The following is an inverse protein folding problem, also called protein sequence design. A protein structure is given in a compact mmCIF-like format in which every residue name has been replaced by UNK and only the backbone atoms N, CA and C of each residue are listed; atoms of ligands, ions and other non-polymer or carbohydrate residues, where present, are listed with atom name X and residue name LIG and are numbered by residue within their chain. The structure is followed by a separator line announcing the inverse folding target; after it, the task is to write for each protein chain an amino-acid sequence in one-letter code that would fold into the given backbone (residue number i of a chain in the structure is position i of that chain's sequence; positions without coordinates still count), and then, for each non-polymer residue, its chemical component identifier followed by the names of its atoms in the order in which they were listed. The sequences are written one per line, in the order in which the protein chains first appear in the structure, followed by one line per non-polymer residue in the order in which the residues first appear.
data_IF_718848534790
#
_entry.id   IF_718848534790
#
_cell.length_a   1.000
_cell.length_b   1.000
_cell.length_c   1.000
_cell.angle_alpha   90.00
_cell.angle_beta   90.00
_cell.angle_gamma   90.00
#
_symmetry.space_group_name_H-M   'P 1'
#
loop_
_entity.id
_entity.type
_entity.pdbx_description
1 polymer ?
#
# COMPACT_ATOMS: atom_id res chain seq x y z
N UNK A 1 6.28 19.50 -1.63
CA UNK A 1 7.22 19.21 -0.86
C UNK A 1 6.83 18.46 0.29
N UNK A 2 6.73 19.11 1.61
CA UNK A 2 6.18 18.63 2.89
C UNK A 2 4.97 17.24 2.81
N UNK A 3 3.90 18.01 2.25
CA UNK A 3 2.65 17.32 1.97
C UNK A 3 2.96 16.15 0.99
N UNK A 4 3.37 16.28 0.46
CA UNK A 4 3.71 14.75 -0.90
C UNK A 4 4.06 14.17 -0.33
N UNK A 5 5.35 14.71 0.72
CA UNK A 5 6.76 13.56 1.77
C UNK A 5 5.62 12.47 2.39
N UNK A 6 4.41 13.67 3.24
CA UNK A 6 3.71 13.01 4.12
C UNK A 6 2.97 11.93 3.78
N UNK A 7 1.96 12.56 2.39
CA UNK A 7 1.42 11.37 1.69
C UNK A 7 2.16 10.18 0.78
N UNK A 8 3.18 10.15 0.89
CA UNK A 8 4.27 9.61 0.00
C UNK A 8 4.71 8.25 1.10
N UNK A 9 4.88 9.38 2.17
CA UNK A 9 5.07 7.94 3.82
C UNK A 9 3.64 7.12 4.27
N UNK A 10 2.70 7.64 4.65
CA UNK A 10 1.47 7.25 4.73
C UNK A 10 1.27 5.94 3.48
N UNK A 11 1.32 5.98 2.21
CA UNK A 11 1.13 5.22 1.54
C UNK A 11 2.09 4.04 1.42
N UNK A 12 2.96 4.00 1.70
CA UNK A 12 4.21 3.15 1.94
C UNK A 12 3.61 2.60 3.54
N UNK A 13 3.37 3.36 4.50
CA UNK A 13 3.14 2.81 5.88
C UNK A 13 2.11 1.52 5.59
N UNK A 14 0.93 2.49 5.00
CA UNK A 14 -0.54 1.29 4.60
C UNK A 14 -0.17 0.10 4.03
N UNK A 15 0.73 0.06 2.57
CA UNK A 15 1.03 -0.89 2.24
C UNK A 15 2.24 -2.33 2.74
N UNK A 16 3.13 -1.36 3.29
CA UNK A 16 3.48 -2.31 4.69
C UNK A 16 2.82 -3.05 5.37
N UNK A 17 1.95 -2.51 6.29
CA UNK A 17 0.86 -2.97 6.82
C UNK A 17 -0.36 -3.95 6.61
N UNK A 18 -0.50 -3.85 5.21
CA UNK A 18 -1.63 -4.89 4.06
C UNK A 18 -0.48 -5.96 4.12
N UNK A 19 0.72 -5.59 3.52
CA UNK A 19 1.58 -6.89 3.35
C UNK A 19 2.31 -7.78 4.59
N UNK A 20 2.30 -7.17 5.87
CA UNK A 20 3.49 -7.56 6.95
C UNK A 20 1.79 -7.94 8.24
N UNK A 21 0.77 -7.51 7.78
CA UNK A 21 -0.24 -8.03 9.00
C UNK A 21 -1.28 -8.62 8.30
N UNK A 22 -2.04 -7.69 7.24
CA UNK A 22 -3.42 -7.96 7.16
C UNK A 22 -3.25 -9.19 5.85
N UNK A 23 -2.12 -9.53 4.97
CA UNK A 23 -2.07 -10.51 4.37
C UNK A 23 -1.88 -12.03 4.62
N UNK A 24 -1.13 -12.32 6.02
CA UNK A 24 -0.82 -13.57 6.42
C UNK A 24 -2.06 -13.54 7.78
N UNK A 25 -2.32 -12.78 7.96
CA UNK A 25 -3.84 -13.42 9.07
C UNK A 25 -4.89 -13.58 8.13
N UNK A 26 -5.13 -13.03 7.20
CA UNK A 26 -6.19 -13.60 6.07
C UNK A 26 -6.05 -15.24 5.72
N UNK A 27 -4.06 -15.51 5.30
CA UNK A 27 -3.74 -16.56 4.65
C UNK A 27 -4.31 -17.44 6.00
N UNK A 28 -4.17 -17.24 7.36
CA UNK A 28 -4.05 -17.90 8.27
C UNK A 28 -5.66 -18.36 8.78
N UNK A 29 -6.37 -17.48 8.47
CA UNK A 29 -7.49 -17.51 8.93
C UNK A 29 -8.38 -18.25 7.46
N UNK A 30 -7.73 -18.62 6.57
CA UNK A 30 -8.70 -19.24 5.36
C UNK A 30 -9.56 -18.17 4.74
N UNK A 31 -9.16 -17.18 4.91
CA UNK A 31 -10.24 -15.79 4.64
C UNK A 31 -10.05 -15.26 2.78
N UNK A 32 -10.60 -16.17 1.90
CA UNK A 32 -10.15 -15.87 0.20
C UNK A 32 -10.66 -14.62 0.09
N UNK A 33 -11.74 -14.03 0.40
CA UNK A 33 -12.26 -13.15 0.45
C UNK A 33 -11.45 -11.88 0.99
N UNK A 34 -10.50 -12.27 2.18
CA UNK A 34 -9.63 -11.21 2.47
C UNK A 34 -8.43 -11.02 2.21
N UNK A 35 -7.74 -12.38 1.64
CA UNK A 35 -6.94 -12.55 0.49
C UNK A 35 -7.03 -11.62 -0.95
N UNK A 36 -7.89 -11.70 -1.66
CA UNK A 36 -9.27 -11.19 -2.30
C UNK A 36 -8.90 -9.49 -2.58
N UNK A 37 -9.48 -9.30 -1.51
CA UNK A 37 -9.37 -7.63 -1.13
C UNK A 37 -8.02 -6.70 -0.58
N UNK A 38 -7.16 -8.15 -0.13
CA UNK A 38 -5.66 -7.57 0.38
C UNK A 38 -4.92 -6.93 -1.05
N UNK A 39 -4.79 -8.00 -1.69
CA UNK A 39 -4.15 -7.95 -3.04
C UNK A 39 -4.24 -6.33 -4.13
N UNK A 40 -5.83 -5.98 -4.41
CA UNK A 40 -6.15 -4.60 -4.61
C UNK A 40 -5.24 -3.71 -4.09
N UNK A 41 -5.61 -4.07 -2.54
CA UNK A 41 -5.40 -2.89 -1.86
C UNK A 41 -4.00 -2.28 -1.82
N UNK A 42 -3.02 -3.31 -1.47
CA UNK A 42 -1.30 -3.36 -1.92
C UNK A 42 -0.92 -2.63 -3.23
N UNK A 43 -1.80 -3.28 -4.34
CA UNK A 43 -1.60 -2.68 -5.58
C UNK A 43 -1.83 -1.28 -6.17
N UNK A 44 -2.90 -0.46 -5.19
CA UNK A 44 -3.59 0.54 -5.29
C UNK A 44 -1.92 1.37 -4.30
N UNK A 45 -2.26 0.95 -3.24
CA UNK A 45 -1.01 1.95 -1.92
C UNK A 45 0.04 1.51 -3.14
N UNK A 46 0.88 0.72 -3.55
CA UNK A 46 1.94 0.71 -4.42
C UNK A 46 2.28 1.95 -5.73
N UNK A 47 0.68 1.53 -6.38
CA UNK A 47 0.89 2.78 -7.60
C UNK A 47 0.75 3.62 -7.07
N UNK A 48 -0.11 4.03 -6.01
CA UNK A 48 -0.62 5.65 -5.55
C UNK A 48 1.31 6.03 -4.79
N UNK A 49 1.93 5.31 -4.32
CA UNK A 49 2.68 5.89 -3.70
C UNK A 49 4.25 5.58 -5.04
N UNK A 50 4.29 4.85 -5.73
CA UNK A 50 5.26 5.05 -6.98
C UNK A 50 4.69 6.42 -8.08
N UNK A 51 3.02 6.78 -8.12
CA UNK A 51 2.86 7.88 -8.79
C UNK A 51 3.41 9.00 -8.01
N UNK A 52 3.42 9.14 -6.77
CA UNK A 52 3.89 10.53 -6.01
C UNK A 52 5.32 10.25 -6.01
N UNK A 53 6.22 9.00 -5.69
CA UNK A 53 7.51 9.06 -6.13
C UNK A 53 7.50 9.73 -7.59
N UNK A 54 7.21 9.36 -8.81
CA UNK A 54 7.42 9.57 -10.23
C UNK A 54 7.48 11.05 -10.41
N UNK A 55 6.06 11.74 -9.77
CA UNK A 55 5.65 12.89 -9.57
C UNK A 55 6.56 13.85 -8.85
N UNK A 56 7.19 13.23 -8.21
CA UNK A 56 7.73 14.71 -7.55
C UNK A 56 9.51 14.54 -8.03
N UNK A 57 10.15 13.40 -8.72
CA UNK A 57 11.01 13.77 -9.50
C UNK A 57 11.49 14.25 -10.66
N UNK A 58 9.88 14.27 -11.33
CA UNK A 58 10.13 14.74 -12.83
C UNK A 58 9.67 16.49 -12.85
N UNK A 59 9.90 17.43 -11.89
CA UNK A 59 10.04 18.56 -11.72
C UNK A 59 11.55 19.05 -11.54
#
# INVERSE_FOLDING_TARGET
MIVEVALSVAMLAMFLWELAFRLPKACRERDASGVGFSLPTCLIALFGWLFIGVGTRSR
#
